data_IF_428604579450
#
_entry.id   IF_428604579450
#
_cell.length_a   1.000
_cell.length_b   1.000
_cell.length_c   1.000
_cell.angle_alpha   90.00
_cell.angle_beta   90.00
_cell.angle_gamma   90.00
#
_symmetry.space_group_name_H-M   'P 1'
#
loop_
_entity.id
_entity.type
_entity.pdbx_description
1 polymer ?
#
# COMPACT_ATOMS: atom_id res chain seq x y z
N UNK A 1 33.34 -27.97 12.76
CA UNK A 1 32.37 -27.73 13.30
C UNK A 1 31.81 -25.76 14.05
N UNK A 2 31.17 -25.05 12.64
CA UNK A 2 31.36 -23.87 12.56
C UNK A 2 30.55 -23.86 13.94
N UNK A 3 30.58 -22.14 14.74
CA UNK A 3 30.02 -21.91 16.10
C UNK A 3 28.57 -21.54 15.03
N UNK A 4 27.86 -21.76 15.56
CA UNK A 4 26.05 -21.21 15.34
C UNK A 4 25.76 -20.37 16.54
N UNK A 5 26.96 -20.02 17.18
CA UNK A 5 25.81 -19.03 18.56
C UNK A 5 26.00 -17.79 18.44
N UNK A 6 26.37 -17.08 17.20
CA UNK A 6 26.96 -15.53 16.79
C UNK A 6 26.56 -14.77 15.72
N UNK A 7 25.18 -15.61 15.42
CA UNK A 7 24.18 -14.90 14.01
C UNK A 7 22.96 -13.98 14.37
N UNK A 8 23.63 -12.70 15.01
CA UNK A 8 23.25 -11.51 15.08
C UNK A 8 21.19 -11.76 14.32
N UNK A 9 21.19 -12.31 13.15
CA UNK A 9 20.02 -12.13 12.31
C UNK A 9 19.17 -13.38 12.81
N UNK A 10 20.08 -14.59 13.71
CA UNK A 10 18.90 -15.78 13.87
C UNK A 10 18.07 -15.03 15.27
N UNK A 11 19.12 -14.42 15.87
CA UNK A 11 18.59 -13.91 17.39
C UNK A 11 17.23 -12.97 17.43
N UNK A 12 17.73 -11.65 16.34
CA UNK A 12 16.68 -10.83 15.85
C UNK A 12 15.40 -11.99 14.97
N UNK A 13 15.63 -12.66 14.55
CA UNK A 13 14.26 -13.80 13.99
C UNK A 13 13.61 -14.01 15.25
N UNK A 14 14.17 -14.83 15.88
CA UNK A 14 13.76 -15.34 17.07
C UNK A 14 12.89 -14.41 17.63
N UNK A 15 13.61 -13.06 18.43
CA UNK A 15 13.16 -12.16 18.93
C UNK A 15 11.41 -11.74 18.23
N UNK A 16 11.72 -11.52 16.69
CA UNK A 16 10.21 -10.90 16.02
C UNK A 16 9.74 -12.16 15.94
N UNK A 17 9.98 -13.54 15.76
CA UNK A 17 9.16 -14.83 15.95
C UNK A 17 8.07 -15.02 17.18
N UNK A 18 8.99 -13.89 18.40
CA UNK A 18 7.70 -14.59 19.84
C UNK A 18 7.39 -13.21 19.83
N UNK A 19 7.22 -12.29 19.14
CA UNK A 19 6.97 -11.09 18.73
C UNK A 19 5.45 -10.82 18.14
N UNK A 20 4.84 -12.22 17.61
CA UNK A 20 3.43 -12.39 17.38
C UNK A 20 2.72 -11.52 18.05
N UNK A 21 2.70 -10.36 18.35
CA UNK A 21 1.93 -9.15 19.34
C UNK A 21 1.12 -9.18 17.64
N UNK A 22 -0.09 -9.65 17.25
CA UNK A 22 -1.26 -9.12 16.37
C UNK A 22 -1.37 -7.63 16.77
N UNK A 23 -0.68 -7.13 15.76
CA UNK A 23 -1.29 -5.18 16.03
C UNK A 23 -2.50 -5.20 16.23
N UNK A 24 -3.17 -4.30 17.08
CA UNK A 24 -4.30 -4.60 17.55
C UNK A 24 -5.13 -3.39 16.68
N UNK A 25 -4.33 -3.11 15.46
CA UNK A 25 -4.73 -2.48 14.09
C UNK A 25 -5.96 -3.09 13.26
N UNK A 26 -6.82 -3.17 13.44
CA UNK A 26 -7.42 -4.06 12.63
C UNK A 26 -7.63 -3.35 11.61
N UNK A 27 -7.33 -3.98 10.31
CA UNK A 27 -7.87 -3.47 8.72
C UNK A 27 -8.89 -3.33 8.71
N UNK A 28 -9.84 -1.90 8.05
CA UNK A 28 -10.95 -1.88 7.39
C UNK A 28 -11.14 -2.85 6.47
N UNK A 29 -12.31 -3.98 6.53
CA UNK A 29 -12.66 -4.42 5.23
C UNK A 29 -14.26 -4.08 5.20
N UNK A 30 -13.69 -3.72 3.61
CA UNK A 30 -15.13 -2.73 2.58
C UNK A 30 -16.15 -4.30 2.46
N UNK A 31 -17.10 -3.89 3.26
CA UNK A 31 -18.38 -4.61 2.82
C UNK A 31 -19.40 -3.99 1.93
N UNK A 32 -20.65 -4.52 1.03
CA UNK A 32 -21.01 -3.61 0.36
C UNK A 32 -22.15 -2.53 0.92
N UNK A 33 -22.18 -1.62 0.79
CA UNK A 33 -23.14 -0.73 1.33
C UNK A 33 -22.42 0.20 1.60
N UNK A 34 -22.78 1.69 2.11
CA UNK A 34 -22.81 2.64 2.27
C UNK A 34 -21.64 2.52 3.87
N UNK A 35 -20.38 3.57 3.33
CA UNK A 35 -19.83 3.44 4.93
C UNK A 35 -19.12 5.21 5.23
N UNK A 36 -19.56 4.83 5.98
CA UNK A 36 -19.02 6.18 6.97
C UNK A 36 -17.95 6.29 7.87
N UNK A 37 -16.73 7.20 7.37
CA UNK A 37 -14.96 7.43 7.61
C UNK A 37 -15.15 8.39 8.39
N UNK A 38 -14.18 8.23 9.24
CA UNK A 38 -13.29 9.75 9.62
C UNK A 38 -11.98 9.65 9.54
N UNK A 39 -11.49 10.00 9.01
CA UNK A 39 -9.42 9.90 8.76
C UNK A 39 -9.49 11.05 9.83
N UNK A 40 -8.30 10.36 10.53
CA UNK A 40 -7.78 10.80 11.72
C UNK A 40 -6.70 11.59 11.56
N UNK A 41 -6.64 12.62 12.35
CA UNK A 41 -4.81 13.59 11.95
C UNK A 41 -4.12 12.72 12.06
N UNK A 42 -3.20 13.50 11.52
CA UNK A 42 -1.51 12.82 11.51
C UNK A 42 -0.96 13.08 12.94
N UNK A 43 -0.17 12.12 13.56
CA UNK A 43 0.20 12.16 15.00
C UNK A 43 0.79 13.39 14.67
N UNK A 44 1.70 13.62 13.73
CA UNK A 44 3.12 15.18 14.13
C UNK A 44 2.09 16.18 13.44
N UNK A 45 2.37 17.54 13.81
CA UNK A 45 1.56 18.40 13.47
C UNK A 45 2.30 19.09 12.34
N UNK A 46 0.95 19.35 11.28
CA UNK A 46 1.94 19.83 9.74
C UNK A 46 2.19 18.20 9.37
N UNK A 47 1.89 17.21 9.10
CA UNK A 47 2.63 16.32 8.12
C UNK A 47 0.68 15.72 8.07
N UNK A 48 0.85 15.02 6.81
CA UNK A 48 0.03 14.39 6.11
C UNK A 48 -0.54 12.92 6.35
N UNK A 49 -2.16 13.12 7.01
CA UNK A 49 -2.63 11.79 7.45
C UNK A 49 -2.50 10.25 6.88
N UNK A 50 -1.50 10.57 6.04
CA UNK A 50 -1.28 8.69 5.43
C UNK A 50 -0.01 8.84 4.98
N UNK A 51 0.30 7.53 4.93
CA UNK A 51 1.96 6.84 4.83
C UNK A 51 1.61 6.16 3.06
N UNK A 52 2.39 6.94 2.38
CA UNK A 52 2.33 6.66 1.48
C UNK A 52 3.28 5.61 1.06
N UNK A 53 3.20 4.72 0.07
CA UNK A 53 4.39 3.25 -0.07
C UNK A 53 4.16 2.57 -1.48
N UNK A 54 5.19 1.71 -1.93
CA UNK A 54 5.07 1.07 -3.48
C UNK A 54 4.52 -0.41 -2.78
N UNK A 55 3.66 -1.05 -3.30
CA UNK A 55 3.83 -2.39 -3.38
C UNK A 55 3.48 -3.38 -4.48
N UNK A 56 4.51 -4.53 -4.73
CA UNK A 56 4.60 -4.91 -5.72
C UNK A 56 4.42 -6.42 -5.20
N UNK A 57 3.07 -7.30 -6.05
CA UNK A 57 3.13 -8.75 -5.79
C UNK A 57 3.96 -9.76 -6.55
N UNK A 58 4.63 -10.38 -5.96
CA UNK A 58 5.54 -11.15 -6.72
C UNK A 58 4.70 -12.41 -6.83
N UNK A 59 4.44 -12.84 -7.94
CA UNK A 59 3.72 -14.63 -8.37
C UNK A 59 4.92 -15.72 -7.82
N UNK A 60 3.93 -16.51 -6.97
CA UNK A 60 4.72 -17.35 -6.75
C UNK A 60 4.07 -18.90 -7.23
N UNK A 61 5.30 -19.40 -8.03
CA UNK A 61 5.34 -20.85 -8.87
C UNK A 61 4.43 -21.88 -7.94
N UNK A 62 4.22 -21.93 -6.96
CA UNK A 62 3.69 -23.30 -5.90
C UNK A 62 2.83 -23.67 -5.64
N UNK A 63 1.75 -22.41 -6.66
CA UNK A 63 -0.10 -22.67 -6.50
C UNK A 63 -0.36 -21.43 -5.15
N UNK A 64 0.98 -21.23 -4.20
CA UNK A 64 0.81 -20.05 -3.06
C UNK A 64 0.18 -18.63 -3.17
N UNK A 65 -0.48 -17.58 -2.33
CA UNK A 65 -0.71 -16.44 -3.11
C UNK A 65 0.62 -15.30 -3.27
N UNK A 66 0.27 -14.74 -4.20
CA UNK A 66 1.41 -13.94 -4.33
C UNK A 66 2.29 -12.98 -3.57
N UNK A 67 3.60 -13.25 -3.09
CA UNK A 67 4.05 -12.37 -2.26
C UNK A 67 3.58 -10.91 -2.13
N UNK A 68 3.21 -9.92 -0.76
CA UNK A 68 3.47 -8.74 -1.35
C UNK A 68 5.19 -8.23 -0.82
N UNK A 69 6.15 -7.42 -1.61
CA UNK A 69 7.09 -6.80 -1.40
C UNK A 69 6.85 -5.03 -1.32
N UNK A 70 6.49 -4.06 -0.29
CA UNK A 70 6.55 -3.00 0.33
C UNK A 70 8.01 -2.52 0.62
N UNK A 71 8.42 -1.15 0.09
CA UNK A 71 8.94 -0.18 -0.06
C UNK A 71 8.21 0.91 0.31
N UNK A 72 9.30 2.48 0.71
CA UNK A 72 8.65 3.99 0.45
C UNK A 72 8.98 4.26 -0.91
N UNK A 73 8.25 5.40 -1.07
CA UNK A 73 8.52 6.08 -2.99
C UNK A 73 9.83 6.04 -2.86
N UNK A 74 10.56 6.77 -2.09
CA UNK A 74 12.10 6.59 -2.33
C UNK A 74 13.13 5.68 -2.28
N UNK A 75 12.69 4.67 -1.53
CA UNK A 75 13.83 3.29 -1.67
C UNK A 75 13.75 2.86 -2.84
N UNK A 76 15.49 2.66 -3.37
CA UNK A 76 15.84 1.62 -4.26
C UNK A 76 15.30 0.57 -3.54
N UNK A 77 14.32 -0.31 -4.61
CA UNK A 77 14.03 -1.13 -5.07
C UNK A 77 14.14 -2.30 -6.15
N UNK A 78 14.99 -3.47 -5.91
CA UNK A 78 15.20 -4.49 -7.06
C UNK A 78 14.74 -4.99 -7.72
N UNK A 79 13.07 -5.06 -7.17
CA UNK A 79 11.96 -4.95 -8.03
C UNK A 79 11.87 -4.02 -9.22
N UNK A 80 11.34 -2.68 -8.68
CA UNK A 80 11.83 -1.15 -9.52
C UNK A 80 12.36 -0.91 -10.50
N UNK A 81 13.76 -1.61 -10.08
CA UNK A 81 15.02 -1.66 -11.20
C UNK A 81 15.08 -2.65 -12.31
N UNK A 82 14.41 -3.77 -12.22
CA UNK A 82 13.93 -5.05 -12.91
C UNK A 82 13.06 -4.66 -13.65
N UNK A 83 11.95 -3.83 -13.21
CA UNK A 83 10.86 -3.69 -13.66
C UNK A 83 11.48 -2.32 -15.22
N UNK A 84 12.17 -1.56 -14.62
CA UNK A 84 12.90 -0.20 -15.49
C UNK A 84 13.52 -0.95 -16.53
N UNK A 85 14.13 -1.93 -16.07
CA UNK A 85 14.61 -2.53 -17.26
C UNK A 85 14.28 -3.34 -18.49
N UNK A 86 13.11 -3.97 -17.68
CA UNK A 86 11.90 -4.68 -19.21
C UNK A 86 11.24 -3.19 -19.62
N UNK A 87 11.06 -2.00 -19.50
CA UNK A 87 10.92 -1.25 -20.02
C UNK A 87 11.65 -0.79 -20.90
N UNK A 88 13.09 -0.19 -20.49
CA UNK A 88 14.13 -0.05 -21.73
C UNK A 88 14.12 -1.19 -22.87
N UNK A 89 14.06 -2.54 -22.50
CA UNK A 89 14.01 -3.34 -23.28
C UNK A 89 13.22 -3.29 -24.28
N UNK A 90 11.41 -3.22 -24.07
CA UNK A 90 10.83 -2.69 -24.76
C UNK A 90 10.45 -1.48 -25.93
N UNK A 91 11.55 -0.40 -25.28
CA UNK A 91 12.09 0.54 -25.94
C UNK A 91 12.86 0.41 -27.14
N UNK A 92 13.87 -0.36 -26.31
CA UNK A 92 14.33 -0.64 -27.93
C UNK A 92 14.04 -1.29 -28.75
N UNK A 93 13.37 -2.65 -28.56
CA UNK A 93 12.11 -3.59 -29.74
C UNK A 93 12.07 -2.18 -30.27
N UNK A 94 11.11 -1.23 -30.22
CA UNK A 94 9.95 -0.58 -30.77
C UNK A 94 10.94 0.65 -31.71
N UNK A 95 12.25 1.06 -31.39
CA UNK A 95 12.84 2.34 -31.87
C UNK A 95 13.94 1.74 -32.95
N UNK A 96 14.79 0.83 -32.57
CA UNK A 96 15.23 -0.16 -33.14
C UNK A 96 15.23 -1.32 -34.27
N UNK A 97 14.23 -1.82 -33.62
CA UNK A 97 13.19 -2.85 -34.37
C UNK A 97 12.37 -2.81 -35.38
N UNK A 98 11.32 -1.50 -35.17
CA UNK A 98 10.55 -1.16 -35.64
C UNK A 98 9.55 -2.01 -34.71
N UNK A 99 9.24 -2.64 -33.56
CA UNK A 99 8.62 -3.56 -33.61
C UNK A 99 7.20 -2.54 -32.86
N UNK A 100 5.82 -3.25 -33.44
CA UNK A 100 4.70 -3.07 -32.53
C UNK A 100 4.15 -3.56 -31.23
N UNK A 101 3.11 -3.31 -30.30
CA UNK A 101 3.21 -3.60 -28.97
C UNK A 101 2.38 -4.90 -29.35
N UNK A 102 1.77 -5.21 -30.80
CA UNK A 102 1.34 -6.75 -31.02
C UNK A 102 2.77 -7.60 -31.08
N UNK A 103 3.47 -7.41 -31.08
CA UNK A 103 4.73 -7.85 -31.31
C UNK A 103 5.26 -9.13 -30.67
N UNK A 104 5.14 -10.45 -30.67
CA UNK A 104 5.00 -11.67 -29.62
C UNK A 104 6.07 -11.21 -28.08
N UNK A 105 6.97 -10.77 -28.55
CA UNK A 105 8.33 -10.14 -27.74
C UNK A 105 8.06 -9.16 -26.82
N UNK A 106 7.54 -7.86 -27.39
CA UNK A 106 6.80 -6.79 -26.78
C UNK A 106 5.45 -7.43 -25.82
N UNK A 107 4.96 -8.23 -26.30
CA UNK A 107 3.52 -8.52 -25.75
C UNK A 107 4.04 -9.43 -24.42
N UNK A 108 5.29 -9.92 -24.40
CA UNK A 108 5.69 -10.71 -24.01
C UNK A 108 6.15 -9.58 -22.16
N UNK A 109 7.00 -8.96 -22.96
CA UNK A 109 7.51 -7.81 -21.62
C UNK A 109 6.11 -7.03 -21.02
N UNK A 110 5.73 -6.54 -21.80
CA UNK A 110 4.43 -6.14 -21.14
C UNK A 110 3.44 -6.61 -20.16
N UNK A 111 3.65 -8.05 -20.54
CA UNK A 111 2.79 -8.78 -19.73
C UNK A 111 3.26 -9.25 -18.25
N UNK A 112 5.05 -8.78 -18.40
CA UNK A 112 5.69 -9.06 -17.54
C UNK A 112 5.91 -7.73 -16.30
N UNK A 113 5.40 -6.84 -16.77
CA UNK A 113 5.96 -5.59 -16.37
C UNK A 113 4.80 -5.10 -15.55
N UNK A 114 3.30 -5.32 -16.35
CA UNK A 114 1.98 -5.57 -15.50
C UNK A 114 1.69 -6.01 -14.50
N UNK A 115 2.70 -7.71 -14.47
CA UNK A 115 2.55 -8.39 -13.51
C UNK A 115 3.06 -7.73 -12.40
N UNK A 116 4.38 -7.06 -11.99
CA UNK A 116 5.46 -6.60 -11.35
C UNK A 116 5.56 -5.44 -11.28
N UNK A 117 4.49 -4.31 -11.89
CA UNK A 117 4.61 -3.28 -11.69
C UNK A 117 4.08 -2.80 -10.09
N UNK A 118 4.83 -2.12 -9.69
CA UNK A 118 4.70 -1.39 -8.11
C UNK A 118 3.44 -0.60 -8.38
N UNK A 119 2.50 -0.56 -7.16
CA UNK A 119 1.17 0.19 -7.05
C UNK A 119 0.62 1.21 -6.28
N UNK A 120 0.99 2.43 -6.35
CA UNK A 120 0.61 3.17 -4.91
C UNK A 120 -0.50 2.58 -4.66
N UNK A 121 0.16 2.93 -2.68
CA UNK A 121 -0.82 2.53 -2.16
C UNK A 121 -0.94 3.58 -0.73
N UNK A 122 -2.03 3.77 -0.41
CA UNK A 122 -2.09 4.91 1.18
C UNK A 122 -2.92 4.56 2.10
N UNK A 123 -1.86 4.49 2.91
CA UNK A 123 -2.46 4.15 4.56
C UNK A 123 -2.43 4.98 5.24
N UNK A 124 -3.39 5.04 6.39
CA UNK A 124 -4.15 5.61 6.53
C UNK A 124 -5.20 5.20 8.13
N UNK A 125 -4.93 6.10 9.64
CA UNK A 125 -6.10 5.69 10.50
C UNK A 125 -7.28 6.08 10.12
N UNK A 126 -8.35 5.37 9.99
CA UNK A 126 -9.66 6.08 10.29
C UNK A 126 -10.23 5.49 11.69
N UNK A 127 -11.78 6.21 11.63
CA UNK A 127 -12.61 5.52 12.33
C UNK A 127 -14.15 5.49 11.49
N UNK A 128 -14.24 4.24 11.84
CA UNK A 128 -15.36 3.76 10.55
C UNK A 128 -16.52 3.85 11.80
N UNK A 129 -17.52 4.59 11.46
CA UNK A 129 -18.83 5.30 12.28
C UNK A 129 -19.91 4.45 12.41
N UNK A 130 -19.91 2.99 11.66
CA UNK A 130 -20.48 2.04 11.77
C UNK A 130 -19.94 0.73 13.05
N UNK A 131 -18.92 1.33 13.29
CA UNK A 131 -17.75 0.23 13.75
C UNK A 131 -16.99 0.55 14.66
N UNK A 132 -16.90 1.63 15.43
CA UNK A 132 -16.41 2.59 16.09
C UNK A 132 -15.96 2.74 17.02
N UNK A 133 -16.90 1.56 18.10
CA UNK A 133 -16.46 1.09 19.40
C UNK A 133 -16.68 -0.46 19.40
N UNK A 134 -15.61 -1.02 20.56
CA UNK A 134 -15.68 -2.65 20.54
C UNK A 134 -16.80 -2.96 22.31
N UNK A 135 -16.81 -3.94 22.10
CA UNK A 135 -17.76 -4.68 23.50
C UNK A 135 -17.50 -3.84 24.53
N UNK A 136 -16.28 -3.14 25.03
CA UNK A 136 -16.17 -2.29 26.17
C UNK A 136 -16.25 -0.74 26.05
N UNK A 137 -16.90 -0.68 24.61
CA UNK A 137 -17.04 0.67 24.52
C UNK A 137 -15.88 1.67 24.34
N UNK A 138 -14.78 1.09 24.27
CA UNK A 138 -13.74 1.84 23.84
C UNK A 138 -13.24 2.41 22.01
N UNK A 139 -12.55 3.28 21.90
CA UNK A 139 -12.46 3.42 20.65
C UNK A 139 -11.69 2.81 20.00
N UNK A 140 -12.49 2.12 18.88
CA UNK A 140 -11.50 1.10 17.83
C UNK A 140 -11.42 1.68 16.67
N UNK A 141 -9.84 2.11 16.86
CA UNK A 141 -9.09 2.86 15.38
C UNK A 141 -8.91 1.62 14.11
N UNK A 142 -9.74 1.69 13.24
CA UNK A 142 -8.96 1.11 11.89
C UNK A 142 -8.01 1.58 11.05
N UNK A 143 -7.36 0.16 10.14
CA UNK A 143 -6.61 0.99 9.31
C UNK A 143 -6.98 1.41 7.92
N UNK A 144 -6.92 1.77 7.24
CA UNK A 144 -7.84 1.91 5.72
C UNK A 144 -6.26 1.62 4.61
N UNK A 145 -6.51 0.26 3.91
CA UNK A 145 -5.70 0.95 3.07
C UNK A 145 -5.88 1.03 1.50
N UNK A 146 -5.61 2.07 1.33
CA UNK A 146 -6.71 2.67 0.10
C UNK A 146 -6.09 2.62 -1.29
N UNK A 147 -6.79 1.94 -2.30
CA UNK A 147 -6.87 1.96 -3.39
C UNK A 147 -6.43 3.25 -4.28
N UNK A 148 -5.82 3.60 -5.15
CA UNK A 148 -5.85 4.40 -6.42
C UNK A 148 -7.39 4.87 -6.45
N UNK A 149 -8.34 4.72 -6.63
CA UNK A 149 -10.03 4.84 -6.76
C UNK A 149 -10.68 5.67 -5.26
N UNK A 150 -9.88 4.73 -4.62
CA UNK A 150 -10.36 5.39 -3.20
C UNK A 150 -9.51 6.87 -3.08
N UNK A 151 -8.72 6.94 -2.27
CA UNK A 151 -7.21 7.62 -2.20
C UNK A 151 -7.55 9.47 -2.76
N UNK A 152 -7.17 9.40 -4.41
CA UNK A 152 -7.76 10.02 -5.15
C UNK A 152 -8.57 10.79 -4.68
N UNK A 153 -10.08 10.74 -4.91
CA UNK A 153 -11.24 11.73 -4.28
C UNK A 153 -10.71 12.09 -2.85
N UNK A 154 -9.84 11.45 -2.55
CA UNK A 154 -9.69 11.76 -0.43
C UNK A 154 -8.50 12.90 -0.47
N UNK A 155 -7.98 13.05 -1.47
CA UNK A 155 -6.91 13.99 -1.51
C UNK A 155 -7.16 15.80 -2.39
N UNK A 156 -7.93 15.38 -3.21
CA UNK A 156 -8.77 15.98 -4.03
C UNK A 156 -10.30 17.39 -3.52
N UNK A 157 -10.48 16.23 -2.51
CA UNK A 157 -11.29 16.91 -1.09
C UNK A 157 -10.85 17.50 -0.29
N UNK A 158 -9.45 16.85 0.34
CA UNK A 158 -8.15 17.31 1.01
C UNK A 158 -7.86 18.87 0.33
N UNK A 159 -7.52 19.31 -0.82
CA UNK A 159 -6.62 20.17 -1.42
C UNK A 159 -8.01 21.49 -1.78
N UNK A 160 -9.34 20.88 -1.57
CA UNK A 160 -10.64 21.85 -1.94
C UNK A 160 -11.22 23.00 -1.27
N UNK A 161 -10.47 24.47 -1.54
CA UNK A 161 -11.05 25.88 -0.71
C UNK A 161 -12.09 25.30 -0.58
N UNK A 162 -13.52 24.46 -1.05
CA UNK A 162 -14.61 24.22 -0.26
C UNK A 162 -15.10 23.87 1.11
N UNK A 163 -14.25 22.49 0.48
CA UNK A 163 -14.32 21.43 1.58
C UNK A 163 -13.34 21.65 3.11
N UNK A 164 -12.01 22.24 2.15
CA UNK A 164 -10.80 21.60 3.26
C UNK A 164 -10.79 20.56 3.82
N UNK A 165 -9.26 20.71 4.91
CA UNK A 165 -8.72 19.18 5.14
C UNK A 165 -9.97 18.20 5.84
N UNK A 166 -10.24 16.92 5.61
CA UNK A 166 -11.18 16.03 5.87
C UNK A 166 -11.03 15.64 7.70
N UNK A 167 -9.41 15.90 7.68
CA UNK A 167 -8.62 15.00 8.72
C UNK A 167 -8.50 16.06 9.66
N UNK A 168 -8.63 17.15 9.52
CA UNK A 168 -8.46 18.35 10.65
C UNK A 168 -9.39 18.56 11.77
N UNK A 169 -8.44 18.35 12.83
CA UNK A 169 -8.52 18.00 14.01
C UNK A 169 -9.96 18.81 14.78
N UNK A 170 -10.22 19.96 14.56
CA UNK A 170 -11.31 21.05 14.76
C UNK A 170 -12.40 20.90 13.63
N UNK A 171 -12.15 20.73 12.41
CA UNK A 171 -13.17 21.04 11.14
C UNK A 171 -12.92 20.09 10.42
N UNK A 172 -12.11 19.23 10.66
CA UNK A 172 -12.72 17.93 9.63
C UNK A 172 -13.99 17.24 10.22
N UNK A 173 -14.12 16.15 9.00
CA UNK A 173 -15.73 16.19 8.72
C UNK A 173 -15.50 14.07 8.56
N UNK A 174 -16.63 13.84 8.21
CA UNK A 174 -16.87 12.36 7.68
C UNK A 174 -17.30 12.24 6.41
N UNK A 175 -16.29 11.61 5.38
CA UNK A 175 -16.70 10.57 4.34
C UNK A 175 -17.42 9.73 3.93
N UNK A 176 -17.81 9.85 2.78
CA UNK A 176 -19.11 8.90 3.02
C UNK A 176 -19.03 7.99 1.38
N UNK A 177 -18.56 6.73 1.35
CA UNK A 177 -18.04 5.80 0.90
C UNK A 177 -19.12 4.66 0.12
N UNK A 178 -19.41 4.77 -0.93
CA UNK A 178 -20.57 3.78 -1.37
C UNK A 178 -20.04 2.88 -2.21
#
# INVERSE_FOLDING_TARGET
MAHHEDNPWAKEYEENSKSGKKSDVVGMTWKSGEHSIRILPAIVKGEVPFVKYIVHWIPVTTGKKDRPIVHGVDTKCPVCKFVSSLWSEVYRLKEEEDMTDEAPEVKKLLKQISKLRGKKTYDMNILDRNDYRDENGNIKIKRLVASPTIWKPIIELGNSEKWGNPSAQARGYDLTVT
#
